data_IF_957606049586
#
_entry.id   IF_957606049586
#
_cell.length_a   1.000
_cell.length_b   1.000
_cell.length_c   1.000
_cell.angle_alpha   90.00
_cell.angle_beta   90.00
_cell.angle_gamma   90.00
#
_symmetry.space_group_name_H-M   'P 1'
#
loop_
_entity.id
_entity.type
_entity.pdbx_description
1 polymer ?
#
# COMPACT_ATOMS: atom_id res chain seq x y z
N UNK A 1 -10.40 8.71 -28.23
CA UNK A 1 -9.14 8.16 -27.72
C UNK A 1 -8.49 7.46 -28.48
N UNK A 2 -7.54 7.18 -28.19
CA UNK A 2 -6.08 6.85 -29.28
C UNK A 2 -6.63 5.21 -28.28
N UNK A 3 -6.67 3.93 -28.69
CA UNK A 3 -7.21 2.70 -28.38
C UNK A 3 -5.63 2.21 -27.83
N UNK A 4 -5.24 1.71 -26.65
CA UNK A 4 -4.41 1.32 -26.63
C UNK A 4 -3.37 0.29 -27.22
N UNK A 5 -2.09 0.21 -27.28
CA UNK A 5 -1.34 -0.75 -27.91
C UNK A 5 -0.64 -1.61 -26.77
N UNK A 6 -1.46 -2.02 -25.49
CA UNK A 6 -1.46 -3.15 -24.89
C UNK A 6 -1.30 -4.21 -25.78
N UNK A 7 -0.99 -5.33 -25.38
CA UNK A 7 -1.06 -6.99 -25.94
C UNK A 7 -2.02 -7.65 -25.70
N UNK A 8 -3.02 -7.05 -24.91
CA UNK A 8 -4.34 -8.06 -24.25
C UNK A 8 -5.14 -8.11 -25.41
N UNK A 9 -5.21 -7.33 -26.24
CA UNK A 9 -6.10 -7.45 -27.36
C UNK A 9 -6.02 -8.45 -28.65
N UNK A 10 -4.77 -8.89 -28.42
CA UNK A 10 -4.82 -10.35 -28.85
C UNK A 10 -4.72 -11.57 -28.49
N UNK A 11 -4.88 -11.63 -26.96
CA UNK A 11 -5.30 -12.53 -26.47
C UNK A 11 -6.93 -12.87 -26.73
N UNK A 12 -6.78 -14.42 -26.22
CA UNK A 12 -7.79 -15.06 -26.33
C UNK A 12 -9.03 -14.86 -25.09
N UNK A 13 -9.54 -14.09 -24.43
CA UNK A 13 -10.44 -13.42 -23.34
C UNK A 13 -11.59 -12.98 -23.63
N UNK A 14 -12.50 -12.96 -22.98
CA UNK A 14 -14.01 -12.70 -22.99
C UNK A 14 -13.90 -11.48 -23.82
N UNK A 15 -14.44 -10.95 -24.69
CA UNK A 15 -14.52 -9.97 -25.91
C UNK A 15 -15.62 -8.76 -24.90
N UNK A 16 -16.18 -8.75 -23.87
CA UNK A 16 -16.82 -7.88 -23.01
C UNK A 16 -15.81 -7.25 -22.16
N UNK A 17 -14.54 -8.19 -21.65
CA UNK A 17 -13.54 -7.75 -20.85
C UNK A 17 -12.55 -6.62 -21.79
N UNK A 18 -12.46 -7.64 -23.40
CA UNK A 18 -11.54 -6.63 -23.82
C UNK A 18 -11.91 -5.22 -23.91
N UNK A 19 -13.04 -4.87 -24.65
CA UNK A 19 -13.60 -3.78 -24.30
C UNK A 19 -13.64 -2.64 -23.28
N UNK A 20 -13.96 -3.18 -22.05
CA UNK A 20 -13.33 -2.78 -20.69
C UNK A 20 -11.90 -2.10 -20.65
N UNK A 21 -11.49 -3.17 -21.07
CA UNK A 21 -9.39 -2.73 -20.77
C UNK A 21 -8.93 -2.05 -22.11
N UNK A 22 -9.40 -2.24 -23.00
CA UNK A 22 -9.68 -0.65 -24.41
C UNK A 22 -9.62 0.51 -23.01
N UNK A 23 -10.25 0.82 -22.51
CA UNK A 23 -10.19 2.45 -22.04
C UNK A 23 -10.01 2.57 -20.41
N UNK A 24 -9.92 1.23 -19.57
CA UNK A 24 -9.24 1.08 -18.08
C UNK A 24 -8.18 0.20 -17.62
N UNK A 25 -7.17 0.80 -17.66
CA UNK A 25 -6.09 -0.20 -17.06
C UNK A 25 -6.71 -1.24 -15.84
N UNK A 26 -6.37 -2.35 -16.06
CA UNK A 26 -6.33 -2.88 -14.95
C UNK A 26 -5.14 -2.87 -13.35
N UNK A 27 -6.06 -2.00 -12.85
CA UNK A 27 -5.11 -1.55 -11.58
C UNK A 27 -4.94 -2.57 -10.52
N UNK A 28 -4.03 -3.07 -9.80
CA UNK A 28 -3.97 -3.81 -8.94
C UNK A 28 -3.80 -3.15 -7.56
N UNK A 29 -4.24 -3.12 -6.39
CA UNK A 29 -3.96 -2.20 -5.41
C UNK A 29 -2.38 -2.74 -4.25
N UNK A 30 -2.27 -4.08 -4.50
CA UNK A 30 -1.34 -4.60 -3.75
C UNK A 30 -0.75 -6.27 -4.86
N UNK A 31 0.51 -5.76 -4.66
CA UNK A 31 1.13 -7.24 -4.94
C UNK A 31 2.77 -7.07 -4.55
N UNK A 32 2.91 -8.22 -3.95
CA UNK A 32 4.72 -8.36 -2.93
C UNK A 32 5.52 -9.25 -3.68
N UNK A 33 5.58 -9.13 -5.01
CA UNK A 33 7.04 -9.28 -5.38
C UNK A 33 7.62 -8.84 -4.96
N UNK A 34 7.92 -7.68 -4.71
CA UNK A 34 9.83 -7.60 -4.21
C UNK A 34 10.05 -8.09 -3.25
N UNK A 35 8.95 -8.52 -2.33
CA UNK A 35 9.62 -9.94 -1.41
C UNK A 35 10.49 -10.93 -2.26
N UNK A 36 10.23 -11.36 -3.36
CA UNK A 36 10.46 -12.21 -4.04
C UNK A 36 12.21 -12.57 -4.06
N UNK A 37 12.59 -11.15 -4.65
CA UNK A 37 13.97 -11.39 -5.11
C UNK A 37 14.50 -10.90 -3.44
N UNK A 38 14.11 -9.84 -2.52
CA UNK A 38 14.60 -9.31 -1.46
C UNK A 38 15.19 -10.75 -1.00
N UNK A 39 14.25 -11.85 -0.32
CA UNK A 39 14.40 -13.44 0.17
C UNK A 39 15.47 -14.22 -0.72
N UNK A 40 14.75 -14.28 -2.13
CA UNK A 40 15.71 -15.41 -2.48
C UNK A 40 16.90 -14.95 -3.52
N UNK A 41 17.18 -13.46 -4.26
CA UNK A 41 18.68 -13.33 -4.25
C UNK A 41 19.28 -12.26 -3.24
N UNK A 42 18.25 -11.83 -2.03
CA UNK A 42 19.37 -10.67 -1.22
C UNK A 42 19.13 -9.69 -1.77
N UNK A 43 18.24 -9.04 -3.00
CA UNK A 43 17.65 -7.66 -3.87
C UNK A 43 19.00 -7.73 -4.72
N UNK A 44 19.50 -8.66 -5.04
CA UNK A 44 20.40 -9.01 -6.56
C UNK A 44 19.26 -9.16 -7.36
N UNK A 45 19.14 -8.54 -8.82
CA UNK A 45 18.02 -8.71 -9.56
C UNK A 45 18.68 -8.81 -10.89
N UNK A 46 19.85 -8.50 -11.27
CA UNK A 46 20.48 -8.54 -12.49
C UNK A 46 21.39 -10.01 -12.80
N UNK A 47 21.18 -10.51 -13.45
CA UNK A 47 21.44 -11.88 -14.24
C UNK A 47 21.12 -13.48 -13.11
N UNK A 48 19.73 -13.10 -12.46
CA UNK A 48 19.65 -14.04 -11.47
C UNK A 48 18.85 -15.08 -12.05
N UNK A 49 19.29 -16.76 -12.13
CA UNK A 49 18.62 -17.87 -12.63
C UNK A 49 17.40 -18.17 -11.77
N UNK A 50 17.79 -17.53 -10.30
CA UNK A 50 16.55 -17.90 -9.42
C UNK A 50 14.97 -17.08 -9.29
N UNK A 51 15.73 -15.86 -10.08
CA UNK A 51 14.64 -14.65 -10.02
C UNK A 51 14.39 -14.12 -12.08
N UNK A 52 13.76 -15.28 -12.98
CA UNK A 52 14.36 -14.83 -14.30
C UNK A 52 12.90 -14.06 -14.48
N UNK A 53 12.41 -12.86 -14.06
CA UNK A 53 11.43 -12.22 -14.09
C UNK A 53 11.05 -11.63 -15.67
N UNK A 54 11.68 -11.69 -16.95
CA UNK A 54 11.55 -11.80 -17.85
C UNK A 54 10.98 -13.22 -18.80
N UNK A 55 11.19 -13.90 -18.37
CA UNK A 55 11.46 -15.61 -18.45
C UNK A 55 10.01 -16.06 -18.14
N UNK A 56 9.93 -16.20 -16.47
CA UNK A 56 9.35 -16.39 -16.08
C UNK A 56 10.40 -17.56 -15.07
N UNK A 57 9.70 -17.32 -14.02
CA UNK A 57 10.69 -18.07 -12.70
C UNK A 57 9.67 -19.17 -12.03
N UNK A 58 9.74 -20.14 -11.53
CA UNK A 58 8.87 -21.78 -10.87
C UNK A 58 8.64 -20.90 -9.70
N UNK A 59 9.21 -20.28 -8.75
CA UNK A 59 8.45 -19.48 -7.35
C UNK A 59 8.26 -18.07 -7.38
N UNK A 60 6.41 -18.27 -7.39
CA UNK A 60 6.44 -16.79 -6.99
C UNK A 60 4.61 -17.00 -8.52
N UNK A 61 4.24 -15.84 -7.94
CA UNK A 61 2.88 -15.45 -8.89
C UNK A 61 3.19 -14.40 -9.59
N UNK A 62 3.95 -13.73 -9.82
CA UNK A 62 4.21 -12.55 -10.67
C UNK A 62 5.02 -12.48 -11.99
N UNK A 63 5.45 -12.82 -12.79
CA UNK A 63 6.41 -11.99 -13.78
C UNK A 63 6.02 -11.70 -15.11
N UNK A 64 7.02 -10.74 -15.93
CA UNK A 64 6.60 -10.44 -17.13
C UNK A 64 5.76 -11.28 -18.18
N UNK A 65 5.76 -12.43 -18.39
CA UNK A 65 4.82 -13.04 -19.31
C UNK A 65 3.48 -13.50 -18.55
N UNK A 66 3.32 -13.75 -17.27
CA UNK A 66 1.93 -14.18 -16.86
C UNK A 66 1.12 -12.73 -16.36
N UNK A 67 2.09 -10.84 -16.42
CA UNK A 67 1.54 -10.18 -16.30
C UNK A 67 0.82 -9.36 -17.90
N UNK A 68 1.54 -9.86 -18.71
CA UNK A 68 0.90 -9.67 -20.19
C UNK A 68 -0.39 -10.36 -20.13
N UNK A 69 -0.38 -12.30 -20.02
CA UNK A 69 -1.90 -13.00 -20.37
C UNK A 69 -2.82 -12.33 -19.16
N UNK A 70 -2.42 -11.55 -18.16
CA UNK A 70 -3.16 -11.39 -17.56
C UNK A 70 -3.79 -9.93 -17.29
N UNK A 71 -2.94 -9.22 -18.45
CA UNK A 71 -3.48 -8.02 -19.13
C UNK A 71 -3.51 -6.66 -17.91
N UNK A 72 -2.70 -6.99 -17.05
CA UNK A 72 -2.43 -5.72 -16.13
C UNK A 72 -1.59 -4.85 -16.62
N UNK A 73 -2.76 -3.75 -16.46
CA UNK A 73 -2.82 -2.30 -16.91
C UNK A 73 -1.23 -1.52 -15.89
N UNK A 74 -1.72 -1.99 -14.71
CA UNK A 74 -0.96 -0.72 -13.79
C UNK A 74 -1.04 -1.57 -12.75
N UNK A 75 0.08 -1.26 -11.52
CA UNK A 75 0.06 -2.51 -10.16
C UNK A 75 0.82 -0.73 -9.06
N UNK A 76 -0.05 -1.52 -8.03
CA UNK A 76 1.00 -1.36 -6.75
C UNK A 76 1.99 -2.27 -6.49
N UNK A 77 3.25 -2.11 -6.18
CA UNK A 77 4.22 -2.94 -5.94
C UNK A 77 4.62 -2.20 -4.23
N UNK A 78 4.15 -3.76 -3.97
CA UNK A 78 4.62 -3.65 -1.95
C UNK A 78 6.10 -3.35 -1.39
N UNK A 79 6.31 -2.42 -0.88
CA UNK A 79 7.19 -3.09 0.40
C UNK A 79 7.02 -3.51 1.63
N UNK A 80 7.02 -4.34 1.94
CA UNK A 80 6.95 -5.09 3.47
C UNK A 80 8.02 -5.69 3.50
N UNK A 81 8.58 -5.09 4.82
CA UNK A 81 9.77 -5.40 5.75
C UNK A 81 8.90 -6.23 6.84
N UNK A 82 9.64 -7.76 6.37
CA UNK A 82 8.52 -8.52 8.08
C UNK A 82 9.18 -8.07 9.72
N UNK A 83 8.10 -8.10 9.77
CA UNK A 83 8.30 -7.40 11.59
C UNK A 83 9.17 -8.44 12.05
N UNK A 84 10.15 -7.84 12.85
CA UNK A 84 11.35 -8.58 13.69
C UNK A 84 10.20 -9.35 14.86
N UNK A 85 10.96 -10.56 15.09
CA UNK A 85 9.70 -11.49 16.32
C UNK A 85 9.68 -10.54 17.20
N UNK A 86 10.38 -9.59 17.63
CA UNK A 86 10.13 -8.93 19.20
C UNK A 86 9.82 -7.68 18.47
N UNK A 87 9.43 -7.01 17.59
CA UNK A 87 8.50 -6.03 16.42
C UNK A 87 7.41 -5.69 16.63
N UNK A 88 6.71 -6.33 18.15
CA UNK A 88 5.88 -5.50 18.83
C UNK A 88 6.18 -4.03 19.91
N UNK A 89 7.12 -4.76 20.07
CA UNK A 89 7.76 -3.26 21.11
C UNK A 89 8.50 -2.37 19.97
N UNK A 90 7.99 -1.95 19.73
CA UNK A 90 8.26 -0.18 18.98
C UNK A 90 9.28 0.84 19.38
N UNK A 91 9.06 0.62 21.26
CA UNK A 91 9.84 1.22 22.04
C UNK A 91 11.62 1.40 21.70
N UNK A 92 11.62 -0.09 21.22
CA UNK A 92 13.26 -0.38 20.97
C UNK A 92 13.95 0.31 19.73
N UNK A 93 15.55 0.25 20.16
CA UNK A 93 16.59 0.58 18.97
C UNK A 93 16.27 0.48 17.64
N UNK A 94 15.78 -1.32 17.67
CA UNK A 94 15.97 -2.02 16.41
C UNK A 94 14.69 -1.65 15.03
N UNK A 95 13.32 -0.33 15.71
CA UNK A 95 13.05 -0.66 14.50
C UNK A 95 13.69 0.54 13.82
N UNK A 96 14.38 1.34 14.05
CA UNK A 96 15.67 1.97 13.03
C UNK A 96 16.23 1.24 12.02
N UNK A 97 16.37 -0.19 11.94
CA UNK A 97 16.83 -0.97 11.32
C UNK A 97 15.83 -1.55 9.56
N UNK A 98 14.90 -1.45 10.43
CA UNK A 98 13.31 -1.71 9.57
C UNK A 98 13.16 -0.34 8.40
N UNK A 99 13.63 0.89 9.03
CA UNK A 99 14.00 1.98 8.08
C UNK A 99 15.15 1.58 6.77
N UNK A 100 15.95 1.42 6.96
CA UNK A 100 17.21 1.08 6.29
C UNK A 100 16.33 0.17 5.37
N UNK A 101 15.88 -1.47 5.73
CA UNK A 101 15.68 -1.99 4.81
C UNK A 101 14.78 -2.12 4.39
N UNK A 102 13.92 -0.83 4.67
CA UNK A 102 12.84 -0.52 3.83
C UNK A 102 13.45 0.31 2.50
N UNK A 103 14.14 1.38 2.74
CA UNK A 103 14.38 1.88 1.92
C UNK A 103 15.59 1.15 0.52
N UNK A 104 16.18 0.23 0.72
CA UNK A 104 16.94 -1.01 0.52
C UNK A 104 15.83 -1.65 -0.60
N UNK A 105 14.46 -1.81 -0.16
CA UNK A 105 13.77 -2.42 -1.17
C UNK A 105 12.64 -1.64 -2.11
N UNK A 106 13.11 -0.16 -1.77
CA UNK A 106 12.07 1.18 -2.28
C UNK A 106 13.21 0.79 -3.78
N UNK A 107 14.78 1.07 -3.15
CA UNK A 107 15.85 1.14 -4.32
C UNK A 107 15.68 0.03 -5.54
N UNK A 108 15.68 -1.09 -4.79
CA UNK A 108 15.50 -2.53 -5.54
C UNK A 108 14.24 -2.36 -6.31
N UNK A 109 12.96 -2.40 -5.84
CA UNK A 109 11.85 -2.30 -6.50
C UNK A 109 12.48 -1.46 -7.48
N UNK A 110 12.73 0.11 -7.67
CA UNK A 110 13.04 1.36 -8.60
C UNK A 110 13.56 0.30 -9.84
N UNK A 111 15.08 0.01 -8.89
CA UNK A 111 16.00 -0.80 -10.58
C UNK A 111 15.31 -2.09 -11.25
N UNK A 112 14.13 -2.59 -10.56
CA UNK A 112 13.47 -3.74 -11.11
C UNK A 112 12.81 -3.19 -12.32
N UNK A 113 11.81 -2.29 -11.69
CA UNK A 113 11.23 -1.62 -12.82
C UNK A 113 11.98 -0.83 -14.06
N UNK A 114 13.11 -0.07 -13.38
CA UNK A 114 14.06 0.79 -14.63
C UNK A 114 14.44 -0.31 -15.13
N UNK A 115 14.89 -1.53 -15.48
CA UNK A 115 15.93 -2.43 -15.81
C UNK A 115 14.55 -3.23 -17.34
N UNK A 116 13.39 -2.85 -16.99
CA UNK A 116 12.61 -3.33 -17.64
C UNK A 116 11.93 -2.00 -18.66
N UNK A 117 12.18 -1.12 -19.05
CA UNK A 117 11.60 -0.18 -19.83
C UNK A 117 10.83 -0.01 -21.15
N UNK A 118 10.62 -0.94 -21.72
CA UNK A 118 9.82 -1.66 -22.55
C UNK A 118 8.61 -2.19 -22.06
N UNK A 119 8.59 -2.67 -20.58
CA UNK A 119 7.57 -3.19 -20.29
C UNK A 119 6.90 -2.37 -18.93
N UNK A 120 7.62 -1.64 -18.63
CA UNK A 120 7.12 -1.14 -17.05
C UNK A 120 8.04 0.54 -17.36
N UNK A 121 6.56 1.52 -17.00
CA UNK A 121 7.13 2.85 -16.32
C UNK A 121 6.68 3.16 -14.49
N UNK A 122 7.67 3.79 -14.24
CA UNK A 122 7.49 4.14 -12.73
C UNK A 122 6.44 5.07 -12.68
N UNK A 123 5.34 5.46 -12.08
CA UNK A 123 5.08 6.57 -12.15
C UNK A 123 4.11 6.94 -10.53
N UNK A 124 4.01 8.41 -10.41
CA UNK A 124 4.15 9.16 -9.67
C UNK A 124 2.70 9.82 -9.52
N UNK A 125 2.05 9.85 -10.37
CA UNK A 125 0.16 10.96 -10.31
C UNK A 125 -0.76 9.77 -11.17
N UNK A 126 -1.29 10.25 -10.81
CA UNK A 126 -3.04 8.62 -11.22
C UNK A 126 -2.52 9.71 -12.69
N UNK A 127 -2.61 10.53 -13.53
CA UNK A 127 -2.63 11.08 -14.63
C UNK A 127 -1.64 10.44 -15.59
N UNK A 128 -0.46 9.70 -15.33
CA UNK A 128 0.42 8.98 -16.07
C UNK A 128 0.29 7.74 -16.23
N UNK A 129 -0.92 7.32 -15.03
CA UNK A 129 -1.47 5.68 -15.71
C UNK A 129 -1.86 5.27 -17.12
N UNK A 130 -2.96 6.11 -17.76
CA UNK A 130 -3.37 6.19 -18.22
C UNK A 130 -2.66 6.51 -20.06
N UNK A 131 -1.90 7.43 -19.70
CA UNK A 131 -0.67 7.56 -20.70
C UNK A 131 0.18 6.70 -20.87
N UNK A 132 1.19 6.14 -19.55
CA UNK A 132 1.60 4.78 -20.01
C UNK A 132 1.05 3.48 -20.29
N UNK A 133 -0.42 3.61 -20.07
CA UNK A 133 -0.88 1.80 -20.61
C UNK A 133 -1.61 2.61 -21.67
N UNK A 134 -1.52 3.65 -22.54
CA UNK A 134 -1.92 4.00 -23.81
C UNK A 134 -0.54 3.15 -24.66
N UNK A 135 0.74 3.50 -24.16
CA UNK A 135 1.64 3.12 -24.83
C UNK A 135 2.42 1.62 -24.96
N UNK A 136 1.19 0.98 -24.30
CA UNK A 136 1.23 -0.75 -23.81
C UNK A 136 2.39 -1.21 -22.94
N UNK A 137 2.83 -0.42 -22.27
CA UNK A 137 3.22 -0.44 -21.11
C UNK A 137 2.13 -0.55 -19.57
N UNK A 138 3.12 -1.58 -18.36
CA UNK A 138 2.30 -1.44 -17.79
C UNK A 138 3.12 -0.47 -16.36
N UNK A 139 1.82 0.56 -15.95
CA UNK A 139 2.21 1.24 -14.73
C UNK A 139 2.68 1.23 -13.76
N UNK A 140 4.08 1.18 -12.93
CA UNK A 140 4.40 0.98 -11.65
C UNK A 140 4.23 1.75 -10.41
N UNK A 141 3.61 1.60 -9.60
CA UNK A 141 4.16 2.19 -8.14
C UNK A 141 4.25 1.53 -7.08
N UNK A 142 4.43 2.76 -6.29
CA UNK A 142 5.51 1.64 -4.90
C UNK A 142 4.05 2.07 -3.60
N UNK A 143 3.89 1.07 -2.82
CA UNK A 143 3.65 1.44 -1.63
C UNK A 143 4.28 1.13 -0.36
N UNK A 144 3.93 1.15 0.76
CA UNK A 144 4.62 0.80 2.16
C UNK A 144 3.85 0.25 2.76
N UNK A 145 3.87 -1.04 3.65
CA UNK A 145 2.86 -2.29 3.48
C UNK A 145 3.19 -1.97 5.32
N UNK A 146 2.50 -0.37 6.66
CA UNK A 146 2.92 -1.06 7.48
C UNK A 146 4.47 0.42 7.91
N UNK A 147 3.35 0.89 9.12
CA UNK A 147 4.62 2.25 9.37
C UNK A 147 5.18 1.89 10.18
N UNK A 148 5.48 0.16 11.21
CA UNK A 148 6.58 0.06 11.50
C UNK A 148 8.07 -0.27 11.09
N UNK A 149 8.37 0.22 9.78
CA UNK A 149 9.28 0.59 8.68
C UNK A 149 9.62 2.18 8.92
N UNK A 150 9.03 2.95 9.28
CA UNK A 150 9.47 4.31 9.20
C UNK A 150 10.45 5.05 10.89
N UNK A 151 10.49 3.86 11.40
CA UNK A 151 11.36 4.03 12.52
C UNK A 151 10.82 4.77 13.27
N UNK A 152 9.54 5.04 13.62
CA UNK A 152 9.12 6.10 14.68
C UNK A 152 9.02 7.62 13.99
N UNK A 153 9.15 7.67 12.77
CA UNK A 153 9.68 9.15 12.42
C UNK A 153 8.36 9.32 11.09
N UNK A 154 8.48 10.94 11.42
CA UNK A 154 7.60 11.72 10.30
C UNK A 154 8.08 11.77 9.16
N UNK A 155 9.43 12.07 9.05
CA UNK A 155 10.26 12.65 8.20
C UNK A 155 10.72 11.61 7.15
N UNK A 156 10.64 10.37 7.90
CA UNK A 156 10.94 9.16 7.15
C UNK A 156 9.31 8.67 6.25
N UNK A 157 8.29 8.95 6.41
CA UNK A 157 7.44 8.89 5.59
C UNK A 157 7.47 10.28 4.21
N UNK A 158 7.86 11.55 4.74
CA UNK A 158 8.28 12.32 3.59
C UNK A 158 9.51 11.71 2.82
N UNK A 159 10.44 10.96 3.10
CA UNK A 159 11.38 10.91 2.34
C UNK A 159 11.06 9.58 1.28
N UNK A 160 10.65 8.63 2.10
CA UNK A 160 9.46 7.71 1.35
C UNK A 160 8.87 8.20 -0.11
N UNK A 161 7.47 9.61 0.24
CA UNK A 161 7.01 10.24 -0.74
C UNK A 161 7.88 10.89 -2.04
N UNK A 162 9.29 11.32 -1.75
CA UNK A 162 10.09 11.59 -2.38
C UNK A 162 10.69 10.52 -3.17
N UNK A 163 11.11 9.12 -2.71
CA UNK A 163 11.66 8.40 -3.37
C UNK A 163 10.97 8.06 -4.72
N UNK A 164 9.21 8.09 -4.36
CA UNK A 164 8.19 7.61 -5.04
C UNK A 164 6.52 6.91 -4.67
N UNK A 165 7.22 6.68 -3.76
CA UNK A 165 5.99 6.16 -3.05
C UNK A 165 4.69 6.85 -2.79
N UNK A 166 3.72 6.16 -2.98
CA UNK A 166 2.40 7.01 -2.87
C UNK A 166 1.22 6.35 -2.59
N UNK A 167 0.82 5.57 -1.84
CA UNK A 167 0.61 4.55 -0.22
C UNK A 167 1.33 4.59 0.95
N UNK A 168 0.68 4.52 1.73
CA UNK A 168 1.19 3.78 3.03
C UNK A 168 -0.12 2.91 4.00
N UNK A 169 0.24 1.84 4.11
CA UNK A 169 -0.34 1.17 5.32
C UNK A 169 -0.43 1.40 6.58
N UNK A 170 -1.22 1.87 7.51
CA UNK A 170 -0.83 2.63 8.89
C UNK A 170 0.08 1.01 9.67
N UNK A 171 -0.70 0.09 9.34
CA UNK A 171 -0.23 -1.01 10.10
C UNK A 171 0.20 -2.62 9.03
N UNK A 172 0.98 -3.38 9.86
CA UNK A 172 0.79 -4.31 8.59
C UNK A 172 0.63 -5.38 9.93
N UNK A 173 1.58 -6.56 9.75
CA UNK A 173 0.68 -8.07 11.04
C UNK A 173 1.02 -7.69 12.92
N UNK A 174 1.82 -6.29 12.99
CA UNK A 174 1.98 -5.84 14.22
C UNK A 174 1.69 -4.57 14.53
N UNK A 175 1.40 -4.09 16.09
CA UNK A 175 1.01 -2.95 16.25
C UNK A 175 2.72 -1.94 16.35
N UNK A 176 2.67 -0.73 15.93
CA UNK A 176 3.86 0.15 15.44
C UNK A 176 3.11 1.48 16.71
N UNK A 177 4.27 2.22 16.40
CA UNK A 177 3.70 3.84 17.30
C UNK A 177 2.79 4.58 16.59
N UNK A 178 2.21 4.05 15.51
CA UNK A 178 1.05 4.68 14.83
C UNK A 178 -0.12 4.14 14.94
N UNK A 179 -0.14 3.06 14.89
CA UNK A 179 -1.17 2.57 14.40
C UNK A 179 -1.58 1.17 15.52
N UNK A 180 -2.54 1.00 15.70
CA UNK A 180 -3.01 -0.28 15.79
C UNK A 180 -3.29 -1.94 14.78
N UNK A 181 -2.68 -2.60 15.09
CA UNK A 181 -3.11 -3.70 14.21
C UNK A 181 -4.17 -4.67 14.25
N UNK A 182 -4.95 -4.88 13.38
CA UNK A 182 -6.10 -5.89 13.72
C UNK A 182 -5.40 -7.43 13.63
N UNK A 183 -4.35 -7.95 13.09
CA UNK A 183 -3.48 -9.14 13.89
C UNK A 183 -2.68 -9.37 14.87
N UNK A 184 -2.36 -7.96 15.74
CA UNK A 184 -1.80 -7.85 16.66
C UNK A 184 -1.61 -8.79 17.52
N UNK A 185 -0.58 -9.91 18.31
CA UNK A 185 -0.62 -10.93 19.24
C UNK A 185 -1.12 -10.21 20.44
N UNK A 186 -0.79 -9.13 20.99
CA UNK A 186 -0.94 -8.20 22.00
C UNK A 186 -1.63 -7.62 22.28
N UNK A 187 -2.56 -7.56 21.20
CA UNK A 187 -4.44 -6.79 21.15
C UNK A 187 -4.00 -5.25 21.01
N UNK A 188 -4.81 -4.61 21.34
CA UNK A 188 -4.77 -2.97 20.64
C UNK A 188 -3.74 -2.46 21.98
N UNK A 189 -3.23 -1.40 21.64
CA UNK A 189 -2.25 -0.74 22.64
C UNK A 189 -2.29 0.92 22.65
N UNK A 190 -2.89 1.33 21.64
CA UNK A 190 -3.51 2.49 21.52
C UNK A 190 -5.08 2.91 21.05
N UNK A 191 -6.00 1.35 21.28
CA UNK A 191 -7.08 2.45 21.50
C UNK A 191 -7.68 2.47 19.63
N UNK A 192 -6.11 2.24 18.62
CA UNK A 192 -6.74 2.53 17.03
C UNK A 192 -5.52 3.49 17.07
N UNK A 193 -5.51 4.93 17.01
CA UNK A 193 -4.24 5.76 16.55
C UNK A 193 -4.01 6.35 17.51
N UNK A 194 -2.23 6.40 17.96
CA UNK A 194 -2.10 6.85 18.54
C UNK A 194 -1.73 8.45 18.39
N UNK A 195 -1.09 9.22 19.27
CA UNK A 195 -0.64 10.49 19.16
C UNK A 195 0.26 10.99 17.71
N UNK A 196 1.60 10.40 17.38
CA UNK A 196 1.84 10.39 16.60
C UNK A 196 1.62 9.79 14.70
N UNK A 197 0.50 8.57 15.31
CA UNK A 197 -0.51 8.00 13.87
C UNK A 197 -1.39 9.20 13.58
N UNK A 198 -2.01 10.46 14.48
CA UNK A 198 -2.66 11.13 14.14
C UNK A 198 -1.88 11.96 13.26
N UNK A 199 -0.95 12.23 13.50
CA UNK A 199 0.35 12.97 12.99
C UNK A 199 0.50 12.70 11.67
N UNK A 200 0.66 11.70 11.56
CA UNK A 200 0.81 10.84 9.95
C UNK A 200 0.11 10.86 9.17
N UNK A 201 -1.52 10.89 9.70
CA UNK A 201 -2.78 10.87 8.43
C UNK A 201 -2.44 12.74 7.86
N UNK A 202 -1.67 13.62 9.42
CA UNK A 202 -2.03 14.80 8.74
C UNK A 202 -1.03 15.11 7.56
N UNK A 203 -0.02 14.46 8.03
CA UNK A 203 1.68 14.53 7.37
C UNK A 203 0.96 13.93 5.43
N UNK A 204 0.31 12.66 5.70
CA UNK A 204 -0.10 12.00 4.13
C UNK A 204 -1.19 12.67 3.75
N UNK A 205 -1.77 13.38 4.26
CA UNK A 205 -3.32 14.47 3.82
C UNK A 205 -2.19 15.44 2.97
N UNK A 206 -1.29 16.26 3.56
CA UNK A 206 -0.45 17.26 2.97
C UNK A 206 0.21 17.04 1.69
N UNK A 207 1.34 15.64 2.22
CA UNK A 207 2.08 14.66 1.07
C UNK A 207 1.01 14.51 0.06
N UNK A 208 0.09 14.27 0.13
CA UNK A 208 -0.58 13.41 -1.10
C UNK A 208 -0.28 12.07 -1.01
N UNK A 209 -0.34 11.61 0.13
CA UNK A 209 0.13 10.27 0.11
C UNK A 209 -0.99 9.54 0.35
N UNK A 210 -1.47 8.30 -0.38
CA UNK A 210 -2.89 7.69 -0.04
C UNK A 210 -2.75 6.78 1.11
N UNK A 211 -4.07 7.08 1.80
CA UNK A 211 -3.60 6.35 3.32
C UNK A 211 -4.35 5.10 3.19
N UNK A 212 -3.67 4.05 3.69
CA UNK A 212 -4.31 2.41 3.46
C UNK A 212 -4.35 2.11 4.81
N UNK A 213 -6.14 1.35 4.88
CA UNK A 213 -6.65 1.19 6.08
C UNK A 213 -6.62 -0.64 5.92
N UNK A 214 -5.78 -1.23 5.06
CA UNK A 214 -5.77 -2.59 5.33
C UNK A 214 -5.08 -2.88 6.16
N UNK A 215 -5.08 -3.97 7.19
CA UNK A 215 -4.18 -4.72 8.53
C UNK A 215 -4.63 -3.74 9.71
N UNK A 216 -5.26 -2.74 10.08
CA UNK A 216 -6.21 -2.31 10.85
C UNK A 216 -7.06 -2.65 11.43
N UNK A 217 -7.27 -2.26 13.30
CA UNK A 217 -8.37 -2.69 13.63
C UNK A 217 -9.67 -1.64 13.50
N UNK A 218 -10.99 -1.78 13.91
CA UNK A 218 -11.97 -1.24 13.15
C UNK A 218 -11.55 0.40 14.07
N UNK A 219 -11.64 0.22 14.80
CA UNK A 219 -11.19 1.54 15.96
C UNK A 219 -10.24 2.26 15.12
N UNK A 220 -9.18 2.05 14.49
CA UNK A 220 -8.27 3.07 14.02
C UNK A 220 -8.34 2.93 12.40
N UNK A 221 -9.37 2.13 11.66
CA UNK A 221 -10.05 3.03 10.56
C UNK A 221 -10.76 4.15 11.06
N UNK A 222 -12.06 4.02 12.08
CA UNK A 222 -12.77 4.67 12.18
C UNK A 222 -12.31 6.07 12.39
N UNK A 223 -11.30 6.22 13.27
CA UNK A 223 -10.52 7.35 13.51
C UNK A 223 -9.51 8.12 12.65
N UNK A 224 -9.21 7.01 11.39
CA UNK A 224 -8.42 7.52 10.25
C UNK A 224 -9.49 7.77 8.85
N UNK A 225 -10.40 7.56 9.36
CA UNK A 225 -11.40 7.74 8.40
C UNK A 225 -12.25 9.44 8.93
N UNK A 226 -12.30 9.65 10.51
CA UNK A 226 -12.98 11.00 10.51
C UNK A 226 -11.95 11.91 10.57
N UNK A 227 -10.67 11.89 10.58
CA UNK A 227 -9.44 12.42 11.13
C UNK A 227 -8.82 13.00 8.95
N UNK A 228 -8.83 12.00 7.98
CA UNK A 228 -8.57 12.56 7.34
C UNK A 228 -9.23 13.73 6.10
N UNK A 229 -8.17 13.86 5.73
CA UNK A 229 -9.23 15.09 4.42
C UNK A 229 -9.48 14.76 2.37
N UNK A 230 -8.87 13.59 2.52
CA UNK A 230 -8.24 12.89 1.43
C UNK A 230 -8.96 11.34 1.64
N UNK A 231 -9.38 11.34 0.68
CA UNK A 231 -9.90 9.36 0.18
C UNK A 231 -8.98 8.97 0.68
N UNK A 232 -9.36 7.54 1.43
CA UNK A 232 -8.82 6.58 1.75
C UNK A 232 -8.40 5.40 0.48
N UNK A 233 -7.91 4.21 1.22
CA UNK A 233 -7.98 3.27 0.11
C UNK A 233 -7.75 1.47 1.59
N UNK A 234 -8.47 0.97 1.18
CA UNK A 234 -7.91 -0.46 1.59
C UNK A 234 -7.35 -1.11 0.78
N UNK A 235 -6.58 -1.41 0.32
CA UNK A 235 -5.67 -2.20 -1.02
C UNK A 235 -5.28 -3.04 -0.81
N UNK A 236 -5.95 -4.18 -0.12
CA UNK A 236 -6.52 -5.71 0.20
C UNK A 236 -7.03 -5.93 0.95
N UNK A 237 -8.31 -5.93 1.17
CA UNK A 237 -9.26 -6.44 2.19
C UNK A 237 -10.86 -6.66 2.04
N UNK A 238 -11.37 -7.52 2.54
CA UNK A 238 -12.51 -7.93 2.01
C UNK A 238 -13.76 -7.70 3.06
N UNK A 239 -14.93 -7.77 3.15
CA UNK A 239 -16.28 -7.70 3.99
C UNK A 239 -16.70 -8.94 5.11
N UNK A 240 -16.64 -8.29 6.11
CA UNK A 240 -16.38 -9.19 7.28
C UNK A 240 -17.87 -10.29 7.55
N UNK A 241 -19.31 -9.12 6.73
CA UNK A 241 -20.17 -9.90 6.84
C UNK A 241 -20.68 -11.31 5.62
N UNK A 242 -19.38 -11.58 5.43
CA UNK A 242 -19.46 -12.72 4.11
C UNK A 242 -18.51 -13.65 4.49
N UNK A 243 -17.22 -12.81 5.36
CA UNK A 243 -16.65 -13.90 5.99
C UNK A 243 -15.95 -13.20 7.37
N UNK A 244 -16.24 -14.18 8.33
CA UNK A 244 -15.64 -13.12 9.63
C UNK A 244 -14.20 -13.46 10.22
N UNK A 245 -13.61 -12.19 10.04
CA UNK A 245 -11.78 -12.61 10.04
C UNK A 245 -11.32 -11.26 10.59
N UNK A 246 -10.28 -11.29 11.27
CA UNK A 246 -9.86 -9.68 12.04
C UNK A 246 -9.57 -8.61 10.46
N UNK A 247 -9.11 -9.41 9.08
CA UNK A 247 -8.54 -9.30 8.51
C UNK A 247 -9.76 -8.12 7.41
N UNK A 248 -10.65 -8.81 7.54
CA UNK A 248 -12.20 -8.40 6.58
C UNK A 248 -12.76 -7.08 7.31
N UNK A 249 -13.38 -5.98 6.48
CA UNK A 249 -14.23 -4.73 6.49
C UNK A 249 -15.59 -5.23 7.46
N UNK A 250 -15.39 -4.77 8.74
CA UNK A 250 -17.03 -4.37 9.05
C UNK A 250 -17.69 -3.80 8.76
N UNK A 251 -19.27 -3.95 8.52
CA UNK A 251 -20.44 -3.13 7.83
C UNK A 251 -20.06 -1.70 8.56
N UNK A 252 -19.96 -1.62 9.61
CA UNK A 252 -19.82 -0.27 10.29
C UNK A 252 -19.05 0.91 9.66
N UNK A 253 -17.31 0.17 9.25
CA UNK A 253 -16.98 0.97 8.44
C UNK A 253 -16.35 1.01 6.64
N UNK A 254 -17.82 0.49 6.46
CA UNK A 254 -17.77 -0.01 5.15
C UNK A 254 -18.86 1.09 4.83
N UNK A 255 -19.76 1.46 5.86
CA UNK A 255 -20.62 2.47 5.58
C UNK A 255 -19.86 3.89 5.37
N UNK A 256 -18.33 4.32 6.12
CA UNK A 256 -17.83 5.50 6.12
C UNK A 256 -17.15 5.72 4.82
N UNK A 257 -17.16 4.32 3.79
CA UNK A 257 -16.09 4.77 2.85
C UNK A 257 -16.69 5.45 1.86
N UNK A 258 -17.85 5.64 1.41
CA UNK A 258 -18.41 6.78 0.43
C UNK A 258 -18.54 8.03 1.46
N UNK A 259 -18.77 7.80 2.35
CA UNK A 259 -18.47 9.67 3.12
C UNK A 259 -17.41 10.29 3.06
N UNK A 260 -16.16 9.62 2.55
CA UNK A 260 -14.91 9.32 2.75
C UNK A 260 -14.60 10.02 1.23
N UNK A 261 -15.41 9.42 0.12
CA UNK A 261 -14.82 9.00 -1.03
C UNK A 261 -13.55 8.12 -0.94
N UNK A 262 -13.25 7.16 -0.74
CA UNK A 262 -12.46 6.37 -0.83
C UNK A 262 -12.75 4.75 -1.03
N UNK A 263 -11.93 3.81 -1.61
CA UNK A 263 -11.89 2.62 -2.21
C UNK A 263 -11.69 1.38 -1.41
N UNK A 264 -12.42 -0.34 -1.70
CA UNK A 264 -12.04 -1.18 -0.51
C UNK A 264 -11.49 -1.94 -2.26
N UNK A 265 -10.35 -2.64 -2.26
CA UNK A 265 -9.16 -3.37 -2.90
C UNK A 265 -9.98 -4.81 -2.51
N UNK A 266 -10.44 -5.45 -3.06
CA UNK A 266 -10.84 -6.87 -2.88
C UNK A 266 -9.63 -7.90 -2.98
N UNK A 267 -9.26 -8.61 -1.83
CA UNK A 267 -8.19 -9.35 -2.00
C UNK A 267 -8.79 -10.70 -1.96
N UNK A 268 -7.35 -11.56 -2.50
CA UNK A 268 -7.85 -13.37 -2.84
C UNK A 268 -6.83 -14.09 -1.92
N UNK A 269 -6.48 -13.87 -0.74
CA UNK A 269 -5.94 -14.65 0.43
C UNK A 269 -7.30 -15.61 0.84
N UNK A 270 -6.59 -16.90 0.29
CA UNK A 270 -7.42 -17.87 0.88
C UNK A 270 -7.68 -17.91 2.45
N UNK A 271 -7.15 -17.59 3.44
CA UNK A 271 -7.80 -17.18 4.83
C UNK A 271 -8.65 -16.67 5.44
N UNK A 272 -8.25 -15.16 4.26
CA UNK A 272 -9.35 -14.06 4.56
C UNK A 272 -11.36 -14.52 3.63
N UNK A 273 -11.26 -15.52 3.26
CA UNK A 273 -12.42 -16.16 2.39
C UNK A 273 -12.78 -17.28 2.86
N UNK A 274 -12.13 -18.39 3.77
CA UNK A 274 -12.62 -19.48 4.40
C UNK A 274 -11.74 -20.07 5.45
N UNK A 275 -12.47 -20.73 6.08
CA UNK A 275 -12.08 -21.79 7.49
C UNK A 275 -11.13 -22.27 6.99
N UNK A 276 -11.10 -22.97 6.32
CA UNK A 276 -10.03 -23.81 6.26
C UNK A 276 -9.72 -23.05 4.04
N UNK A 277 -8.47 -22.87 4.31
CA UNK A 277 -7.72 -22.35 2.68
C UNK A 277 -8.12 -23.34 1.68
N UNK A 278 -8.19 -25.04 1.70
CA UNK A 278 -8.04 -25.35 0.49
C UNK A 278 -9.52 -25.44 0.18
N UNK A 279 -10.82 -24.81 0.87
CA UNK A 279 -11.61 -24.82 0.40
C UNK A 279 -12.36 -23.69 -0.61
N UNK A 280 -11.60 -22.29 -0.27
CA UNK A 280 -11.95 -20.95 -0.53
C UNK A 280 -11.79 -21.42 -2.32
N UNK A 281 -12.68 -20.28 -2.74
CA UNK A 281 -13.37 -20.51 -4.33
C UNK A 281 -12.89 -19.33 -5.12
N UNK A 282 -13.17 -19.16 -6.21
CA UNK A 282 -13.47 -17.67 -7.16
C UNK A 282 -14.53 -17.10 -6.51
N UNK A 283 -15.73 -18.18 -6.73
CA UNK A 283 -16.99 -17.62 -5.87
C UNK A 283 -16.88 -16.87 -4.95
N UNK A 284 -16.17 -17.07 -3.69
CA UNK A 284 -16.13 -16.25 -2.36
C UNK A 284 -15.56 -14.65 -2.66
N UNK A 285 -14.47 -14.80 -3.68
CA UNK A 285 -14.10 -13.70 -3.80
C UNK A 285 -15.17 -12.66 -4.40
N UNK A 286 -16.03 -13.32 -5.71
CA UNK A 286 -16.88 -12.48 -6.07
C UNK A 286 -18.19 -12.63 -5.24
N UNK A 287 -18.07 -12.96 -4.13
CA UNK A 287 -19.67 -12.97 -3.25
C UNK A 287 -19.16 -11.57 -2.27
N UNK A 288 -18.24 -11.65 -1.68
CA UNK A 288 -17.16 -9.91 -1.58
C UNK A 288 -17.06 -9.05 -2.19
N UNK A 289 -16.98 -9.10 -4.00
CA UNK A 289 -17.35 -7.91 -4.56
C UNK A 289 -18.51 -7.17 -4.62
N UNK A 290 -19.65 -8.39 -4.95
CA UNK A 290 -20.46 -8.03 -5.13
C UNK A 290 -21.55 -7.33 -4.09
N UNK A 291 -21.27 -8.09 -2.38
CA UNK A 291 -21.58 -7.45 -1.29
C UNK A 291 -21.22 -6.36 -1.46
N UNK A 292 -19.83 -6.03 -1.24
CA UNK A 292 -19.74 -4.44 -1.03
C UNK A 292 -19.92 -3.40 -2.03
N UNK A 293 -20.30 -3.97 -3.73
CA UNK A 293 -20.66 -2.97 -4.55
C UNK A 293 -21.80 -2.62 -4.20
N UNK A 294 -22.43 -3.91 -3.87
CA UNK A 294 -24.48 -3.63 -3.49
C UNK A 294 -24.51 -2.79 -1.96
N UNK A 295 -23.96 -2.79 -1.25
CA UNK A 295 -23.75 -2.00 0.12
C UNK A 295 -23.54 -0.84 -0.06
N UNK A 296 -22.24 -0.31 -0.86
CA UNK A 296 -21.60 0.67 -0.07
C UNK A 296 -21.56 1.38 -2.20
N UNK A 297 -21.93 0.62 -3.26
CA UNK A 297 -21.80 0.78 -4.48
C UNK A 297 -20.65 0.84 -5.43
N UNK A 298 -21.10 0.71 -6.63
CA UNK A 298 -19.81 0.46 -7.76
C UNK A 298 -18.69 1.15 -7.61
N UNK A 299 -19.10 2.31 -7.19
CA UNK A 299 -17.67 3.40 -7.11
C UNK A 299 -16.53 3.51 -6.31
N UNK A 300 -16.83 1.96 -5.17
CA UNK A 300 -16.41 2.63 -4.01
C UNK A 300 -15.44 0.84 -4.14
N UNK A 301 -15.52 0.55 -4.93
CA UNK A 301 -14.99 -1.37 -5.35
C UNK A 301 -13.64 -1.35 -6.04
N UNK A 302 -12.70 -1.98 -5.46
CA UNK A 302 -11.59 -2.16 -6.46
C UNK A 302 -10.60 -3.72 -6.69
N UNK A 303 -9.72 -3.92 -7.13
CA UNK A 303 -9.17 -5.04 -7.06
C UNK A 303 -7.46 -5.24 -5.69
N UNK A 304 -7.74 -6.38 -5.29
CA UNK A 304 -6.16 -5.56 -4.29
C UNK A 304 -5.68 -7.22 -4.12
N UNK A 305 -4.80 -8.71 -5.16
CA UNK A 305 -5.10 -9.44 -5.13
C UNK A 305 -4.19 -10.16 -4.02
N UNK A 306 -2.90 -8.87 -3.77
CA UNK A 306 -2.24 -9.77 -2.24
C UNK A 306 -1.41 -10.85 -3.13
N UNK A 307 -0.80 -11.15 -4.38
CA UNK A 307 -0.65 -12.08 -4.88
C UNK A 307 1.29 -12.07 -4.57
N UNK A 308 1.76 -13.08 -3.94
CA UNK A 308 3.44 -12.73 -3.80
C UNK A 308 3.77 -12.87 -2.44
N UNK A 309 2.27 -12.22 -1.56
CA UNK A 309 2.25 -11.87 -0.17
C UNK A 309 1.81 -13.41 0.80
N UNK A 310 1.11 -14.24 -0.07
CA UNK A 310 0.23 -16.06 0.46
C UNK A 310 1.67 -16.83 0.30
N UNK A 311 0.92 -17.84 1.36
CA UNK A 311 1.57 -19.04 1.27
C UNK A 311 1.01 -20.23 0.06
N UNK A 312 -0.54 -19.57 -0.08
CA UNK A 312 -1.39 -21.02 -1.05
C UNK A 312 -2.12 -19.80 -1.72
N UNK A 313 -3.06 -20.56 -2.60
CA UNK A 313 -3.57 -19.05 -3.34
C UNK A 313 -5.15 -20.05 -3.51
N UNK A 314 -6.16 -19.45 -4.12
CA UNK A 314 -7.48 -19.74 -4.76
C UNK A 314 -7.30 -20.74 -5.71
N UNK A 315 -7.86 -21.51 -5.97
CA UNK A 315 -8.30 -22.61 -7.32
C UNK A 315 -9.16 -21.26 -8.77
N UNK A 316 -8.52 -21.03 -9.91
CA UNK A 316 -8.76 -19.89 -10.58
C UNK A 316 -7.82 -18.67 -10.30
N UNK A 317 -7.30 -18.66 -9.51
CA UNK A 317 -6.93 -17.33 -8.76
C UNK A 317 -5.36 -17.43 -8.46
N UNK A 318 -4.97 -18.32 -9.09
CA UNK A 318 -3.47 -18.92 -8.35
C UNK A 318 -2.07 -17.94 -8.82
N UNK A 319 -2.36 -17.32 -10.07
CA UNK A 319 -0.95 -16.11 -9.97
C UNK A 319 -1.54 -14.97 -10.74
N UNK A 320 -1.06 -13.60 -11.41
CA UNK A 320 -1.81 -12.74 -11.82
C UNK A 320 -2.28 -12.56 -13.84
N UNK A 321 -2.19 -13.78 -14.11
CA UNK A 321 -2.41 -14.19 -15.37
C UNK A 321 -4.29 -14.19 -15.35
N UNK A 322 -4.70 -14.71 -13.74
CA UNK A 322 -5.73 -15.24 -13.58
C UNK A 322 -7.15 -14.01 -13.56
N UNK A 323 -6.60 -12.96 -13.50
CA UNK A 323 -7.40 -11.39 -14.25
C UNK A 323 -8.43 -11.22 -15.03
N UNK A 324 -7.78 -12.31 -15.95
CA UNK A 324 -9.19 -12.19 -17.43
C UNK A 324 -10.34 -12.58 -16.97
N UNK A 325 -10.14 -14.00 -16.06
CA UNK A 325 -11.16 -15.13 -15.91
C UNK A 325 -11.56 -14.09 -14.67
N UNK A 326 -11.33 -13.91 -13.95
CA UNK A 326 -12.41 -12.89 -12.88
C UNK A 326 -12.86 -12.22 -13.41
N UNK A 327 -12.23 -10.93 -14.21
CA UNK A 327 -13.40 -9.81 -14.91
C UNK A 327 -14.49 -10.83 -15.29
N UNK A 328 -14.16 -11.69 -16.37
CA UNK A 328 -15.25 -12.53 -17.07
C UNK A 328 -16.34 -13.16 -16.10
N UNK A 329 -15.91 -13.63 -15.36
CA UNK A 329 -16.97 -13.59 -13.77
C UNK A 329 -17.92 -13.02 -13.55
N UNK A 330 -16.81 -11.92 -12.99
CA UNK A 330 -18.18 -10.81 -12.27
C UNK A 330 -18.80 -10.03 -13.62
N UNK A 331 -18.71 -10.20 -14.88
CA UNK A 331 -19.51 -9.96 -15.96
C UNK A 331 -20.82 -10.98 -15.90
N UNK A 332 -20.40 -12.42 -15.94
CA UNK A 332 -21.38 -13.25 -15.72
C UNK A 332 -21.83 -13.44 -14.68
N UNK A 333 -21.93 -12.92 -13.92
CA UNK A 333 -22.78 -13.11 -12.13
C UNK A 333 -23.53 -11.35 -12.27
N UNK A 334 -23.42 -10.73 -13.66
CA UNK A 334 -24.74 -9.79 -14.22
C UNK A 334 -23.88 -8.03 -13.67
N UNK A 335 -22.99 -8.17 -13.28
CA UNK A 335 -22.21 -6.50 -13.66
C UNK A 335 -22.40 -6.35 -14.91
N UNK A 336 -22.40 -4.93 -15.34
CA UNK A 336 -22.29 -4.37 -16.77
C UNK A 336 -20.52 -3.83 -17.01
N UNK A 337 -20.59 -3.58 -17.68
CA UNK A 337 -18.97 -3.37 -18.71
C UNK A 337 -18.65 -1.59 -17.69
N UNK A 338 -19.88 -0.95 -17.54
CA UNK A 338 -19.46 0.07 -16.51
C UNK A 338 -19.14 0.26 -15.35
N UNK A 339 -19.47 -0.89 -14.73
CA UNK A 339 -19.33 -1.18 -13.14
C UNK A 339 -18.46 -2.10 -13.22
N UNK A 340 -18.10 -2.72 -14.74
CA UNK A 340 -16.25 -3.52 -14.68
C UNK A 340 -15.59 -2.67 -14.54
N UNK A 341 -15.51 -1.22 -15.28
CA UNK A 341 -14.74 -0.29 -15.50
C UNK A 341 -14.20 0.10 -14.19
N UNK A 342 -15.16 0.68 -13.28
CA UNK A 342 -15.23 1.20 -12.20
C UNK A 342 -14.12 -0.14 -11.25
N UNK A 343 -14.62 -1.39 -11.26
CA UNK A 343 -13.98 -1.96 -10.63
C UNK A 343 -12.35 -2.20 -10.92
N UNK A 344 -12.24 -2.36 -12.12
CA UNK A 344 -10.99 -2.51 -12.57
C UNK A 344 -9.98 -1.71 -12.40
N UNK A 345 -10.15 -0.48 -12.53
CA UNK A 345 -9.25 0.22 -12.35
C UNK A 345 -9.77 2.41 -12.24
N UNK A 346 -10.66 2.39 -12.75
CA UNK A 346 -11.73 3.87 -12.79
C UNK A 346 -11.57 4.57 -10.87
N UNK A 347 -11.88 3.60 -10.52
CA UNK A 347 -11.94 3.92 -8.57
C UNK A 347 -10.96 4.08 -7.82
N UNK A 348 -9.62 3.90 -8.37
CA UNK A 348 -8.66 3.73 -7.65
C UNK A 348 -7.54 5.03 -8.32
N UNK A 349 -8.10 5.35 -9.68
CA UNK A 349 -7.79 6.77 -10.53
C UNK A 349 -8.34 7.53 -9.43
N UNK A 350 -9.31 7.33 -9.26
CA UNK A 350 -10.27 8.68 -8.98
C UNK A 350 -10.06 8.96 -7.64
N UNK A 351 -9.76 8.24 -6.86
CA UNK A 351 -8.79 7.87 -5.11
C UNK A 351 -7.52 8.55 -5.29
N UNK A 352 -6.72 8.02 -6.06
CA UNK A 352 -5.82 8.54 -6.41
C UNK A 352 -5.61 10.61 -6.90
N UNK A 353 -6.67 10.48 -7.61
CA UNK A 353 -6.73 12.08 -8.13
C UNK A 353 -6.97 13.09 -6.85
N UNK A 354 -8.06 12.31 -6.37
CA UNK A 354 -8.51 12.97 -4.91
C UNK A 354 -7.48 13.13 -4.04
N UNK A 355 -6.36 12.44 -3.86
CA UNK A 355 -5.53 12.60 -2.87
C UNK A 355 -4.55 13.50 -3.27
N UNK A 356 -4.05 13.92 -4.60
CA UNK A 356 -3.45 14.93 -5.21
C UNK A 356 -4.48 16.21 -4.95
N UNK A 357 -5.37 16.11 -5.17
CA UNK A 357 -6.22 17.36 -5.30
C UNK A 357 -6.27 17.92 -3.76
N UNK A 358 -6.32 16.95 -2.70
CA UNK A 358 -6.02 17.32 -1.05
C UNK A 358 -4.61 17.69 -0.75
N UNK A 359 -3.77 17.28 -1.34
CA UNK A 359 -2.82 17.89 -1.34
C UNK A 359 -2.35 19.52 -1.66
N UNK A 360 -2.88 19.55 -3.20
CA UNK A 360 -2.20 20.84 -3.57
C UNK A 360 -3.60 21.91 -2.77
N UNK A 361 -4.67 21.10 -2.64
CA UNK A 361 -5.30 22.55 -2.20
C UNK A 361 -4.62 22.82 -0.54
N UNK A 362 -4.18 22.23 0.38
CA UNK A 362 -3.22 22.38 1.53
C UNK A 362 -2.35 22.82 1.34
N UNK A 363 -1.72 23.04 0.10
CA UNK A 363 -0.93 23.71 0.01
C UNK A 363 -0.97 24.86 -0.65
N UNK A 364 -2.12 25.54 -1.18
CA UNK A 364 -2.56 26.46 -1.05
C UNK A 364 -2.86 27.39 -0.09
N UNK A 365 -3.49 26.52 1.22
CA UNK A 365 -3.48 27.30 2.42
C UNK A 365 -2.68 27.17 3.07
N UNK A 366 -1.42 26.80 2.51
CA UNK A 366 -0.45 27.02 3.52
C UNK A 366 0.27 26.04 4.63
N UNK A 367 -0.74 25.29 4.68
CA UNK A 367 -0.62 24.00 5.65
C UNK A 367 0.94 23.42 5.48
N UNK A 368 1.78 23.55 6.89
CA UNK A 368 3.37 23.63 6.42
C UNK A 368 3.64 21.70 7.13
N UNK A 369 4.45 21.81 6.79
CA UNK A 369 5.21 20.45 7.25
C UNK A 369 5.01 19.82 8.58
N UNK A 370 3.99 18.33 9.22
CA UNK A 370 4.18 17.82 10.88
C UNK A 370 5.24 17.65 11.40
N UNK A 371 5.74 18.54 12.12
CA UNK A 371 7.13 18.45 13.26
C UNK A 371 6.91 17.12 14.62
N UNK A 372 5.89 16.64 14.77
CA UNK A 372 5.21 16.05 16.06
C UNK A 372 6.35 14.97 15.62
N UNK A 373 7.24 14.78 17.15
CA UNK A 373 8.12 13.59 17.35
C UNK A 373 7.28 12.22 18.08
N UNK A 374 7.87 11.24 18.11
CA UNK A 374 7.15 10.28 18.70
C UNK A 374 7.86 10.44 20.03
N UNK A 375 6.75 10.22 20.93
CA UNK A 375 7.10 10.76 22.45
C UNK A 375 8.46 9.84 23.18
N UNK A 376 8.27 8.31 22.49
CA UNK A 376 9.66 7.19 23.23
C UNK A 376 10.85 7.82 22.54
N UNK A 377 11.22 8.96 21.76
CA UNK A 377 12.45 9.45 21.27
C UNK A 377 13.28 9.96 22.26
N UNK A 378 14.83 8.96 21.95
CA UNK A 378 15.43 9.67 23.01
C UNK A 378 16.94 10.75 21.99
N UNK A 379 16.77 11.72 22.58
CA UNK A 379 17.74 12.64 22.03
C UNK A 379 18.92 12.90 22.91
N UNK A 380 19.93 13.02 21.15
CA UNK A 380 21.38 13.31 21.92
C UNK A 380 21.79 14.36 21.30
N UNK A 381 22.91 15.26 21.94
CA UNK A 381 23.77 16.45 22.10
C UNK A 381 25.21 15.30 21.20
N UNK A 382 25.93 16.32 20.64
CA UNK A 382 27.05 16.18 20.05
C UNK A 382 28.12 16.90 20.75
N UNK A 383 28.88 16.08 21.10
CA UNK A 383 30.14 16.91 22.14
C UNK A 383 31.39 17.18 21.06
N UNK A 384 31.23 16.78 20.02
CA UNK A 384 32.23 16.87 19.18
C UNK A 384 32.91 15.89 18.17
N UNK A 385 33.09 14.41 19.14
CA UNK A 385 33.50 13.20 19.57
C UNK A 385 32.37 12.32 19.00
N UNK A 386 31.24 12.07 20.07
CA UNK A 386 30.34 11.50 20.65
C UNK A 386 29.30 11.78 20.97
N UNK A 387 27.76 10.79 20.72
CA UNK A 387 26.80 11.10 21.09
C UNK A 387 26.62 11.25 22.51
N UNK A 388 26.24 12.52 23.42
CA UNK A 388 26.11 11.75 24.82
C UNK A 388 24.50 12.55 24.77
N UNK A 389 23.94 11.74 26.23
CA UNK A 389 22.46 12.21 26.10
C UNK A 389 22.53 13.66 26.41
N UNK A 390 21.00 14.20 25.98
CA UNK A 390 20.83 15.42 26.07
C UNK A 390 20.52 16.15 27.18
N UNK A 391 21.03 16.72 28.25
CA UNK A 391 20.93 16.71 29.74
C UNK A 391 20.16 17.91 29.93
N UNK A 392 19.61 18.92 29.05
CA UNK A 392 18.26 19.94 28.90
C UNK A 392 17.64 19.76 27.51
N UNK A 393 17.28 18.40 27.58
CA UNK A 393 15.95 18.59 26.10
C UNK A 393 14.97 19.60 25.70
N UNK A 394 14.46 20.26 27.10
CA UNK A 394 13.27 20.92 26.73
C UNK A 394 14.27 22.54 26.65
N UNK A 395 15.39 22.36 26.25
CA UNK A 395 16.14 24.07 26.29
C UNK A 395 15.78 24.61 27.79
N UNK A 396 15.66 24.00 28.67
CA UNK A 396 15.41 24.81 29.98
C UNK A 396 16.40 25.78 30.93
N UNK A 397 17.59 25.46 30.01
CA UNK A 397 18.73 25.77 31.29
C UNK A 397 19.14 26.56 29.82
N UNK A 398 19.12 26.46 28.76
CA UNK A 398 20.21 27.39 28.12
C UNK A 398 21.36 26.90 27.49
N UNK A 399 21.93 25.43 27.78
CA UNK A 399 22.45 24.46 27.11
C UNK A 399 22.81 25.17 25.88
N UNK A 400 24.09 25.52 25.31
CA UNK A 400 24.64 25.38 24.16
C UNK A 400 24.82 24.10 23.37
N UNK A 401 25.24 23.94 22.04
CA UNK A 401 25.38 23.00 21.39
C UNK A 401 25.75 21.69 22.08
N UNK A 402 26.81 22.00 22.96
CA UNK A 402 27.79 21.13 24.07
C UNK A 402 26.91 20.08 24.82
N UNK A 403 25.50 20.85 25.16
CA UNK A 403 25.08 20.57 26.56
C UNK A 403 25.57 20.87 28.01
N UNK A 404 26.25 21.77 27.81
CA UNK A 404 27.29 22.39 28.99
C UNK A 404 26.47 24.23 28.95
N UNK A 405 26.67 24.69 29.83
CA UNK A 405 26.40 26.13 29.83
C UNK A 405 27.62 26.76 29.09
N UNK A 406 26.90 28.03 27.98
CA UNK A 406 28.14 29.12 27.58
C UNK A 406 29.00 29.09 28.69
N UNK A 407 30.35 29.60 28.25
CA UNK A 407 31.29 30.35 28.83
C UNK A 407 30.85 31.32 28.76
N UNK A 408 30.98 32.33 30.23
CA UNK A 408 30.48 33.49 30.61
C UNK A 408 31.10 34.82 29.57
N UNK A 409 32.23 33.97 28.70
CA UNK A 409 32.70 35.41 27.68
C UNK A 409 31.98 34.99 26.35
N UNK A 410 31.58 34.32 26.51
CA UNK A 410 30.46 33.63 25.11
C UNK A 410 29.45 34.74 24.90
N UNK A 411 28.39 35.39 25.63
CA UNK A 411 27.43 36.02 25.69
C UNK A 411 27.78 37.39 24.98
#
# INVERSE_FOLDING_TARGET
MSSSNHPYQELAIDERVKRVLAHTPLFDGHNDLPQMPRAVTHGKIYDQPKFDFENGFERGMTDIPRLREGAVGAQFWSICVPVLREGEDFTTADYCDMARDCIEQIDMTTRLVENYPDVFELVRESSDVKRVYGQGKISSSIGIEGLHMAGNSIAVIRAWYHLGVRYCTMAHNCNNAFADSSQSRVGPVHGGLSSIGRSAILEMNRLGMIIDLSHVTPEAATQALELTRAPVMFSHSNAQAIFDCPRNIPDSILDLVPINGGVVMINFVPEHVATNRRDAKMDDVLDHIFYIANRIGWDHVGLGSDFDGVISTIPGLEDVKSYPKLLAAVLDRGATEAQLSKLVGENILRVWSGVAFTRDKMALEGVKPVEDVWEGRKWWRYDGEYQINDPDPEDKHGYGWFGVPLPADAM
#
